data_IF_269671741347
#
_entry.id   IF_269671741347
#
_cell.length_a   1.000
_cell.length_b   1.000
_cell.length_c   1.000
_cell.angle_alpha   90.00
_cell.angle_beta   90.00
_cell.angle_gamma   90.00
#
_symmetry.space_group_name_H-M   'P 1'
#
loop_
_entity.id
_entity.type
_entity.pdbx_description
1 polymer ?
#
# COMPACT_ATOMS: atom_id res chain seq x y z
N UNK A 1 -17.38 1.21 54.26
CA UNK A 1 -18.17 1.71 52.67
C UNK A 1 -16.51 1.99 51.52
N UNK A 2 -15.95 1.12 50.71
CA UNK A 2 -14.49 1.31 49.84
C UNK A 2 -15.44 1.31 48.77
N UNK A 3 -15.08 3.29 48.30
CA UNK A 3 -15.54 3.20 46.68
C UNK A 3 -14.54 2.61 45.88
N UNK A 4 -15.14 1.90 44.74
CA UNK A 4 -14.28 1.39 43.66
C UNK A 4 -14.07 2.89 42.86
N UNK A 5 -12.80 2.96 42.66
CA UNK A 5 -12.69 4.49 41.77
C UNK A 5 -13.00 3.01 40.32
N UNK A 6 -13.69 3.62 39.43
CA UNK A 6 -13.42 2.77 38.12
C UNK A 6 -12.88 3.79 37.53
N UNK A 7 -11.51 2.88 36.72
CA UNK A 7 -10.03 3.58 36.36
C UNK A 7 -11.16 3.64 34.99
N UNK A 8 -11.34 4.58 34.66
CA UNK A 8 -11.68 5.18 33.32
C UNK A 8 -10.76 4.98 32.04
N UNK A 9 -9.95 3.88 31.54
CA UNK A 9 -9.41 3.38 30.67
C UNK A 9 -9.88 4.73 29.40
N UNK A 10 -9.03 5.77 29.45
CA UNK A 10 -8.73 6.81 28.39
C UNK A 10 -8.69 5.28 27.13
N UNK A 11 -9.97 4.77 25.92
CA UNK A 11 -9.39 3.55 24.85
C UNK A 11 -8.61 4.73 24.24
N UNK A 12 -7.36 4.57 24.18
CA UNK A 12 -6.10 4.83 22.76
C UNK A 12 -7.45 4.76 21.58
N UNK A 13 -7.50 5.86 20.17
CA UNK A 13 -8.28 5.20 19.46
C UNK A 13 -7.09 4.38 18.89
N UNK A 14 -7.93 3.15 18.63
CA UNK A 14 -7.60 2.38 17.79
C UNK A 14 -6.64 2.45 16.32
N UNK A 15 -6.09 2.16 15.89
CA UNK A 15 -5.37 2.43 14.63
C UNK A 15 -6.93 2.04 13.20
N UNK A 16 -7.40 3.19 13.14
CA UNK A 16 -8.11 3.13 11.92
C UNK A 16 -8.22 1.53 10.88
N UNK A 17 -8.77 0.73 10.48
CA UNK A 17 -8.40 -0.26 9.29
C UNK A 17 -9.39 -0.49 8.29
N UNK A 18 -8.81 -0.32 7.31
CA UNK A 18 -10.20 -0.14 6.42
C UNK A 18 -10.13 -1.71 5.35
N UNK A 19 -11.15 -2.32 5.26
CA UNK A 19 -11.28 -3.44 4.84
C UNK A 19 -12.84 -3.86 3.92
N UNK A 20 -12.53 -4.22 3.02
CA UNK A 20 -14.10 -4.54 1.87
C UNK A 20 -14.08 -6.07 1.34
N UNK A 21 -15.01 -6.99 1.59
CA UNK A 21 -15.00 -7.71 0.84
C UNK A 21 -14.60 -8.89 -0.03
N UNK A 22 -14.40 -7.55 -0.94
CA UNK A 22 -14.22 -7.77 -2.72
C UNK A 22 -13.05 -7.80 -2.83
N UNK A 23 -11.84 -7.06 -1.84
CA UNK A 23 -10.38 -7.69 -1.75
C UNK A 23 -9.57 -9.69 -2.13
N UNK A 24 -10.82 -10.10 -1.33
CA UNK A 24 -10.80 -11.28 -1.69
C UNK A 24 -11.12 -11.48 -2.76
N UNK A 25 -10.81 -11.62 -4.68
CA UNK A 25 -12.02 -12.11 -5.55
C UNK A 25 -11.42 -13.70 -5.79
N UNK A 26 -12.60 -14.30 -5.47
CA UNK A 26 -11.89 -15.92 -4.89
C UNK A 26 -12.27 -16.47 -6.21
N UNK A 27 -12.68 -15.58 -7.46
CA UNK A 27 -12.57 -16.14 -8.93
C UNK A 27 -10.97 -16.41 -9.24
N UNK A 28 -9.96 -15.93 -8.48
CA UNK A 28 -8.76 -16.21 -8.95
C UNK A 28 -8.44 -17.83 -7.87
N UNK A 29 -7.84 -18.44 -8.79
CA UNK A 29 -7.38 -19.98 -8.32
C UNK A 29 -6.66 -19.48 -7.32
N UNK A 30 -6.78 -20.50 -6.22
CA UNK A 30 -5.60 -20.95 -5.27
C UNK A 30 -4.16 -21.22 -5.28
N UNK A 31 -4.04 -21.84 -6.83
CA UNK A 31 -2.39 -22.03 -7.28
C UNK A 31 -1.97 -21.07 -8.05
N UNK A 32 -2.41 -19.88 -8.40
CA UNK A 32 -2.65 -18.65 -8.55
C UNK A 32 -0.83 -18.00 -8.18
N UNK A 33 0.09 -17.83 -9.16
CA UNK A 33 1.43 -17.13 -8.71
C UNK A 33 0.69 -15.72 -7.62
N UNK A 34 -0.38 -14.71 -7.27
CA UNK A 34 -1.01 -13.70 -6.67
C UNK A 34 -1.70 -14.76 -5.42
N UNK A 35 -1.01 -14.24 -4.31
CA UNK A 35 -1.84 -15.48 -3.42
C UNK A 35 -3.39 -14.30 -2.84
N UNK A 36 -4.42 -14.59 -3.78
CA UNK A 36 -5.46 -13.42 -3.53
C UNK A 36 -6.07 -13.89 -2.33
N UNK A 37 -6.36 -14.90 -1.43
CA UNK A 37 -6.60 -15.26 -0.37
C UNK A 37 -5.86 -14.59 1.03
N UNK A 38 -4.40 -14.14 0.89
CA UNK A 38 -4.05 -13.28 1.85
C UNK A 38 -4.99 -12.05 2.15
N UNK A 39 -5.62 -11.43 1.72
CA UNK A 39 -6.24 -10.43 2.22
C UNK A 39 -7.87 -10.75 3.41
N UNK A 40 -8.14 -12.16 2.44
CA UNK A 40 -9.02 -12.87 3.72
C UNK A 40 -8.15 -12.93 4.91
N UNK A 41 -7.26 -13.75 4.70
CA UNK A 41 -6.41 -14.30 5.79
C UNK A 41 -5.86 -12.95 7.03
N UNK A 42 -5.40 -11.84 6.36
CA UNK A 42 -4.92 -10.68 7.01
C UNK A 42 -6.13 -9.84 7.79
N UNK A 43 -7.75 -10.26 7.46
CA UNK A 43 -8.60 -9.43 7.91
C UNK A 43 -9.33 -10.43 9.11
N UNK A 44 -9.07 -11.80 8.75
CA UNK A 44 -9.63 -13.03 9.56
C UNK A 44 -8.48 -12.45 11.20
N UNK A 45 -7.09 -12.83 10.86
CA UNK A 45 -6.41 -12.66 11.81
C UNK A 45 -6.61 -11.78 12.96
N UNK A 46 -6.80 -10.58 12.12
CA UNK A 46 -7.22 -9.06 12.43
C UNK A 46 -8.45 -9.21 13.65
N UNK A 47 -9.36 -9.30 12.97
CA UNK A 47 -10.90 -9.52 13.30
C UNK A 47 -10.62 -10.13 15.13
N UNK A 48 -9.95 -11.49 14.48
CA UNK A 48 -9.67 -12.23 15.78
C UNK A 48 -8.82 -11.90 17.34
N UNK A 49 -7.97 -10.59 16.80
CA UNK A 49 -6.90 -9.75 17.22
C UNK A 49 -7.82 -8.78 18.21
N UNK A 50 -8.99 -8.35 18.05
CA UNK A 50 -10.36 -7.34 18.20
C UNK A 50 -10.12 -6.24 17.32
N UNK A 51 -9.62 -6.26 16.07
CA UNK A 51 -9.54 -5.15 15.41
C UNK A 51 -11.50 -5.16 14.36
N UNK A 52 -11.89 -3.65 14.52
CA UNK A 52 -12.72 -3.25 13.49
C UNK A 52 -12.34 -2.86 12.38
N UNK A 53 -13.37 -3.04 11.27
CA UNK A 53 -13.10 -2.25 9.93
C UNK A 53 -14.30 -0.71 9.72
N UNK A 54 -13.64 -0.15 8.48
CA UNK A 54 -14.05 0.88 8.23
C UNK A 54 -14.23 -0.09 6.50
N UNK A 55 -15.30 -0.13 6.39
CA UNK A 55 -15.83 -0.48 4.94
C UNK A 55 -15.88 0.63 3.99
N UNK A 56 -15.25 0.70 2.52
CA UNK A 56 -15.26 1.64 2.46
C UNK A 56 -15.94 1.56 0.76
N UNK A 57 -16.10 2.72 0.61
CA UNK A 57 -17.09 2.38 -1.65
C UNK A 57 -16.25 1.79 -2.14
N UNK A 58 -16.94 1.68 -3.56
CA UNK A 58 -16.18 1.16 -4.65
C UNK A 58 -15.84 2.77 -5.21
N UNK A 59 -14.52 2.50 -5.70
CA UNK A 59 -14.17 3.69 -6.17
C UNK A 59 -14.98 4.25 -7.20
N UNK A 60 -15.67 5.70 -7.44
CA UNK A 60 -16.40 6.21 -8.42
C UNK A 60 -15.47 6.10 -9.76
N UNK A 61 -15.81 5.86 -10.87
CA UNK A 61 -15.04 6.23 -12.18
C UNK A 61 -14.36 7.51 -12.45
N UNK A 62 -14.97 7.93 -12.06
CA UNK A 62 -14.29 9.55 -12.01
C UNK A 62 -12.88 9.86 -11.06
N UNK A 63 -12.89 9.19 -9.78
CA UNK A 63 -11.47 8.98 -9.24
C UNK A 63 -10.43 8.52 -10.32
N UNK A 64 -10.78 6.90 -10.79
CA UNK A 64 -9.85 6.65 -11.59
C UNK A 64 -9.02 7.33 -12.58
N UNK A 65 -10.27 8.26 -13.56
CA UNK A 65 -9.66 9.06 -14.41
C UNK A 65 -8.81 10.00 -13.89
N UNK A 66 -8.28 10.42 -12.69
CA UNK A 66 -7.41 11.48 -11.75
C UNK A 66 -6.05 10.74 -12.43
N UNK A 67 -5.86 9.67 -12.13
CA UNK A 67 -4.54 8.58 -12.63
C UNK A 67 -4.53 7.65 -13.81
N UNK A 68 -6.01 7.79 -14.45
CA UNK A 68 -5.65 6.79 -15.53
C UNK A 68 -6.24 7.64 -16.96
N UNK A 69 -6.20 6.93 -18.15
CA UNK A 69 -6.87 6.88 -19.34
C UNK A 69 -8.55 6.58 -19.23
N UNK A 70 -9.20 7.38 -19.84
CA UNK A 70 -10.60 6.79 -19.77
C UNK A 70 -11.05 5.50 -20.59
N UNK A 71 -9.84 5.66 -21.91
CA UNK A 71 -10.08 4.09 -22.43
C UNK A 71 -9.73 2.88 -22.00
N UNK A 72 -8.60 3.35 -20.79
CA UNK A 72 -8.32 1.81 -20.52
C UNK A 72 -9.33 1.98 -19.10
N UNK A 73 -9.82 2.74 -18.37
CA UNK A 73 -10.82 2.26 -17.50
C UNK A 73 -12.16 1.55 -17.87
N UNK A 74 -12.25 3.02 -18.98
CA UNK A 74 -13.29 1.87 -19.23
C UNK A 74 -13.32 0.46 -20.33
N UNK A 75 -12.06 0.11 -20.89
CA UNK A 75 -12.24 -1.15 -21.18
C UNK A 75 -11.80 -2.21 -19.83
N UNK A 76 -11.30 -1.88 -18.71
CA UNK A 76 -11.59 -2.77 -17.53
C UNK A 76 -12.96 -2.80 -17.13
N UNK A 77 -13.60 -1.76 -17.21
CA UNK A 77 -14.85 -1.71 -16.35
C UNK A 77 -15.93 -2.54 -17.03
N UNK A 78 -15.92 -2.26 -18.56
CA UNK A 78 -16.84 -2.89 -19.84
C UNK A 78 -15.94 -4.61 -19.48
N UNK A 79 -15.40 -4.63 -19.04
CA UNK A 79 -14.16 -6.19 -19.40
C UNK A 79 -13.78 -6.59 -20.91
N UNK A 80 -13.45 -5.70 -21.88
CA UNK A 80 -13.39 -5.55 -22.99
C UNK A 80 -11.53 -5.06 -23.42
N UNK A 81 -10.83 -5.15 -22.35
CA UNK A 81 -9.46 -5.34 -22.55
C UNK A 81 -8.79 -6.62 -23.43
N UNK A 82 -7.96 -5.91 -24.20
CA UNK A 82 -7.72 -7.01 -25.01
C UNK A 82 -6.60 -8.15 -24.58
N UNK A 83 -6.29 -9.68 -24.76
CA UNK A 83 -5.43 -10.31 -24.41
C UNK A 83 -4.43 -10.27 -23.67
N UNK A 84 -3.80 -9.30 -24.35
CA UNK A 84 -2.21 -9.25 -24.40
C UNK A 84 -1.96 -7.58 -22.86
N UNK A 85 -2.98 -6.96 -23.10
CA UNK A 85 -2.67 -6.08 -22.34
C UNK A 85 -3.48 -6.99 -20.55
N UNK A 86 -4.19 -8.01 -20.82
CA UNK A 86 -4.93 -8.87 -19.65
C UNK A 86 -3.20 -9.86 -19.33
N UNK A 87 -2.62 -10.15 -20.08
CA UNK A 87 -1.60 -11.07 -19.37
C UNK A 87 -0.52 -9.83 -18.99
N UNK A 88 -0.31 -8.92 -19.54
CA UNK A 88 0.54 -8.34 -18.69
C UNK A 88 -0.15 -7.80 -17.44
N UNK A 89 -1.00 -7.15 -16.89
CA UNK A 89 -1.61 -7.79 -15.46
C UNK A 89 -1.61 -8.71 -14.80
N UNK A 90 -1.48 -9.70 -15.82
CA UNK A 90 -1.58 -10.76 -14.86
C UNK A 90 -2.89 -11.30 -14.26
N UNK A 91 -4.18 -11.42 -14.69
CA UNK A 91 -5.60 -11.31 -14.19
C UNK A 91 -6.35 -11.72 -15.64
N UNK A 92 -7.37 -12.18 -15.46
CA UNK A 92 -8.33 -12.50 -16.17
C UNK A 92 -9.23 -10.78 -15.78
N UNK A 93 -9.62 -10.33 -16.70
CA UNK A 93 -10.26 -9.00 -16.05
C UNK A 93 -11.68 -9.38 -16.19
N UNK A 94 -12.23 -10.16 -15.09
CA UNK A 94 -13.61 -10.49 -14.70
C UNK A 94 -14.12 -9.21 -14.21
N UNK A 95 -15.61 -9.32 -13.75
CA UNK A 95 -16.21 -8.49 -13.08
C UNK A 95 -15.79 -8.20 -11.75
N UNK A 96 -15.55 -9.92 -11.03
CA UNK A 96 -14.99 -9.55 -9.54
C UNK A 96 -13.49 -8.93 -9.42
N UNK A 97 -12.85 -8.88 -10.42
CA UNK A 97 -11.71 -8.56 -10.65
C UNK A 97 -11.35 -7.01 -10.56
N UNK A 98 -12.19 -6.26 -11.70
CA UNK A 98 -12.86 -4.93 -11.92
C UNK A 98 -13.58 -4.56 -10.61
N UNK A 99 -14.28 -4.97 -9.77
CA UNK A 99 -14.86 -4.56 -8.40
C UNK A 99 -13.80 -4.74 -7.48
N UNK A 100 -12.64 -5.45 -7.06
CA UNK A 100 -11.69 -6.05 -6.63
C UNK A 100 -10.92 -4.55 -6.42
N UNK A 101 -10.53 -4.14 -8.14
CA UNK A 101 -9.92 -3.23 -7.93
C UNK A 101 -10.18 -2.21 -7.81
N UNK A 102 -11.43 -1.61 -7.43
CA UNK A 102 -11.99 -0.42 -7.38
C UNK A 102 -12.57 -0.18 -5.94
N UNK A 103 -12.77 -1.40 -5.45
CA UNK A 103 -12.64 -1.19 -3.56
C UNK A 103 -11.67 -1.21 -3.34
N UNK A 104 -10.47 -1.42 -3.60
CA UNK A 104 -8.74 -1.68 -3.21
C UNK A 104 -8.85 0.37 -3.28
N UNK A 105 -9.36 0.72 -4.75
CA UNK A 105 -8.59 2.07 -4.83
C UNK A 105 -10.06 2.90 -3.94
N UNK A 106 -10.92 2.92 -3.54
CA UNK A 106 -11.98 3.32 -2.47
C UNK A 106 -11.27 3.14 -1.15
N UNK A 107 -10.47 2.29 -0.87
CA UNK A 107 -9.99 1.73 0.78
C UNK A 107 -8.82 2.65 0.56
N UNK A 108 -7.56 2.80 -0.29
CA UNK A 108 -6.90 3.94 -0.28
C UNK A 108 -7.23 5.00 -0.01
N UNK A 109 -8.39 5.51 -1.05
CA UNK A 109 -8.87 6.66 -0.37
C UNK A 109 -9.40 7.20 0.92
N UNK A 110 -10.37 6.23 1.24
CA UNK A 110 -10.92 6.55 2.80
C UNK A 110 -9.61 6.16 3.85
N UNK A 111 -8.50 5.05 3.88
CA UNK A 111 -7.61 5.23 4.51
C UNK A 111 -7.02 6.62 4.99
N UNK A 112 -6.34 7.05 3.97
CA UNK A 112 -5.96 8.39 3.48
C UNK A 112 -6.52 9.42 4.24
N UNK A 113 -8.04 9.37 4.09
CA UNK A 113 -8.70 10.38 4.98
C UNK A 113 -8.74 10.11 6.66
N UNK A 114 -8.83 8.78 6.58
CA UNK A 114 -8.90 8.63 8.09
C UNK A 114 -7.10 8.88 8.92
N UNK A 115 -6.45 8.44 7.85
CA UNK A 115 -5.05 8.98 8.11
C UNK A 115 -4.79 10.34 9.01
N UNK A 116 -5.77 11.17 8.12
CA UNK A 116 -5.79 12.76 8.01
C UNK A 116 -6.02 13.07 9.36
N UNK A 117 -7.31 12.39 10.07
CA UNK A 117 -8.07 12.64 11.06
C UNK A 117 -7.43 12.19 12.40
N UNK A 118 -6.98 11.16 12.20
CA UNK A 118 -6.01 10.22 13.45
C UNK A 118 -5.00 9.93 13.39
N UNK A 119 -3.89 10.20 12.51
CA UNK A 119 -2.56 10.20 12.40
C UNK A 119 -2.14 9.24 11.45
N UNK A 120 -2.53 8.12 11.71
CA UNK A 120 -2.68 6.95 10.90
C UNK A 120 -3.51 6.14 10.20
N UNK A 121 -3.60 5.20 9.44
CA UNK A 121 -4.61 4.80 8.92
C UNK A 121 -3.82 3.41 7.84
N UNK A 122 -4.84 2.27 8.23
CA UNK A 122 -4.13 1.05 6.67
C UNK A 122 -5.20 0.76 5.85
N UNK A 123 -5.05 0.52 5.05
CA UNK A 123 -5.59 0.04 3.87
C UNK A 123 -5.08 -1.58 3.73
N UNK A 124 -6.16 -2.49 4.15
CA UNK A 124 -5.84 -4.03 4.32
C UNK A 124 -6.05 -4.58 2.83
N UNK A 125 -5.97 -3.69 1.94
CA UNK A 125 -5.38 -3.89 0.26
C UNK A 125 -4.21 -2.73 0.08
N UNK A 126 -4.78 -2.72 -1.81
CA UNK A 126 -4.17 -1.88 -2.22
C UNK A 126 -2.19 -1.81 -2.25
N UNK A 127 -1.09 -0.52 -2.65
CA UNK A 127 -0.46 -1.04 -3.53
C UNK A 127 -0.29 -1.26 -4.74
N UNK A 128 -1.00 -0.90 -5.34
CA UNK A 128 -1.16 -1.53 -6.90
C UNK A 128 -0.03 -0.81 -8.19
N UNK A 129 1.03 -0.64 -7.46
CA UNK A 129 2.09 0.05 -7.83
C UNK A 129 2.65 0.34 -9.25
N UNK A 130 2.18 -0.35 -9.94
CA UNK A 130 2.75 -1.23 -11.04
C UNK A 130 1.56 -0.90 -12.16
N UNK A 131 0.16 -0.27 -12.04
CA UNK A 131 -0.49 0.60 -13.02
C UNK A 131 0.07 1.44 -12.96
N UNK A 132 -0.20 2.20 -14.56
CA UNK A 132 0.64 3.17 -15.07
C UNK A 132 -0.95 4.17 -15.53
N UNK A 133 -0.73 4.97 -16.46
CA UNK A 133 -1.74 6.09 -16.97
C UNK A 133 -2.60 5.38 -17.82
N UNK A 134 -2.05 4.85 -18.67
CA UNK A 134 -3.19 3.54 -19.95
C UNK A 134 -2.52 2.01 -20.16
N UNK A 135 -2.21 1.81 -18.25
CA UNK A 135 -2.52 0.14 -18.53
C UNK A 135 -2.01 -0.10 -17.49
N UNK A 136 -2.37 -1.51 -16.50
CA UNK A 136 -1.95 -2.33 -15.69
C UNK A 136 -0.94 -3.35 -15.77
N UNK A 137 -0.22 -3.97 -15.01
CA UNK A 137 1.11 -4.70 -15.01
C UNK A 137 1.13 -5.25 -13.62
N UNK A 138 1.66 -6.77 -13.87
CA UNK A 138 2.13 -7.11 -12.04
C UNK A 138 1.57 -7.41 -10.98
N UNK A 139 -0.06 -7.80 -11.38
CA UNK A 139 -0.93 -8.20 -10.87
C UNK A 139 -2.03 -6.53 -10.30
N UNK A 140 -1.33 -5.31 -10.75
CA UNK A 140 -1.98 -4.06 -10.72
C UNK A 140 -2.60 -3.66 -11.76
N UNK A 141 -4.16 -3.36 -11.44
CA UNK A 141 -5.03 -2.99 -12.35
C UNK A 141 -5.02 -1.44 -12.32
N UNK A 142 -5.47 -0.99 -10.86
CA UNK A 142 -5.63 0.73 -10.59
C UNK A 142 -4.82 1.15 -9.19
N UNK A 143 -3.86 2.01 -9.93
CA UNK A 143 -2.64 2.60 -8.91
C UNK A 143 -3.73 3.43 -7.74
N UNK A 144 -4.10 2.89 -7.10
CA UNK A 144 -5.04 2.97 -5.36
C UNK A 144 -4.11 4.05 -4.96
N UNK A 145 -3.05 4.47 -4.81
CA UNK A 145 -2.12 5.10 -4.73
C UNK A 145 -1.71 6.49 -5.25
N UNK A 146 -1.78 6.53 -6.19
CA UNK A 146 -1.67 7.48 -7.18
C UNK A 146 -3.01 7.97 -7.44
N UNK A 147 -4.27 7.48 -7.40
CA UNK A 147 -5.61 8.02 -7.23
C UNK A 147 -5.59 8.60 -5.93
N UNK A 148 -5.49 8.06 -4.78
CA UNK A 148 -5.74 8.63 -4.27
C UNK A 148 -4.99 9.80 -3.58
N UNK A 149 -3.67 10.58 -3.66
CA UNK A 149 -3.22 11.40 -3.97
C UNK A 149 -3.57 12.49 -4.66
N UNK A 150 -3.69 12.07 -5.82
CA UNK A 150 -4.50 12.90 -6.87
C UNK A 150 -6.10 13.73 -6.56
N UNK A 151 -6.47 12.75 -6.04
CA UNK A 151 -7.62 12.84 -5.10
C UNK A 151 -7.59 14.39 -3.85
N UNK A 152 -7.27 13.94 -3.12
CA UNK A 152 -6.87 14.70 -1.98
C UNK A 152 -6.42 15.63 -2.50
N UNK A 153 -5.46 16.00 -3.06
CA UNK A 153 -4.25 16.85 -3.67
C UNK A 153 -5.34 18.17 -4.63
N UNK A 154 -6.60 17.46 -5.15
CA UNK A 154 -7.39 18.01 -6.26
C UNK A 154 -8.59 18.64 -4.99
N UNK A 155 -8.89 17.74 -4.40
CA UNK A 155 -9.88 18.47 -3.14
C UNK A 155 -9.05 19.55 -2.35
N UNK A 156 -8.42 19.88 -2.52
CA UNK A 156 -7.36 20.59 -1.36
C UNK A 156 -7.26 20.24 0.17
N UNK A 157 -7.39 18.81 0.24
CA UNK A 157 -6.88 18.25 1.40
C UNK A 157 -5.88 18.40 1.73
N UNK A 158 -4.67 18.29 0.94
CA UNK A 158 -3.69 17.80 1.85
C UNK A 158 -2.88 19.25 0.27
N UNK A 159 -1.93 19.72 0.45
CA UNK A 159 -1.07 20.69 -0.45
C UNK A 159 -0.04 19.98 -0.93
N UNK A 160 0.76 19.09 -0.06
CA UNK A 160 2.07 18.18 -0.96
C UNK A 160 1.50 16.70 0.14
N UNK A 161 2.03 15.54 -0.71
CA UNK A 161 2.01 14.27 -0.68
C UNK A 161 3.61 13.45 -0.88
N UNK A 162 3.77 12.71 -0.19
CA UNK A 162 5.16 12.04 -0.10
C UNK A 162 4.34 10.08 -0.31
N UNK A 163 4.98 9.53 -1.65
CA UNK A 163 5.12 8.18 -1.75
C UNK A 163 6.14 7.53 -1.02
N UNK A 164 6.67 6.61 -0.28
CA UNK A 164 7.76 5.81 0.39
C UNK A 164 6.98 4.56 -0.14
N UNK A 165 8.18 4.38 -1.48
CA UNK A 165 7.36 2.51 -1.93
C UNK A 165 8.75 1.96 -1.17
N UNK A 166 8.43 0.65 -0.40
CA UNK A 166 9.08 -0.39 -0.35
C UNK A 166 8.94 -1.91 -0.20
N UNK A 167 7.88 -1.86 -1.24
CA UNK A 167 7.76 -2.86 -2.59
C UNK A 167 9.20 -3.83 -2.61
N UNK A 168 9.66 -5.05 -2.97
CA UNK A 168 10.86 -5.38 -3.28
C UNK A 168 10.68 -4.77 -4.82
N UNK A 169 9.78 -4.47 -5.89
CA UNK A 169 9.99 -4.12 -7.23
C UNK A 169 9.80 -2.18 -6.93
N UNK A 170 9.96 -2.07 -7.74
CA UNK A 170 10.25 -0.22 -8.52
C UNK A 170 8.53 -0.27 -8.87
N UNK A 171 8.36 1.20 -8.31
CA UNK A 171 6.60 1.30 -8.86
C UNK A 171 6.75 2.52 -9.63
N UNK A 172 6.54 1.47 -10.64
CA UNK A 172 6.83 2.11 -12.28
C UNK A 172 5.55 2.71 -12.36
N UNK A 173 4.64 2.12 -12.29
CA UNK A 173 3.54 3.31 -12.64
C UNK A 173 2.63 4.42 -11.56
N UNK A 174 3.63 3.96 -10.29
CA UNK A 174 3.10 5.76 -9.95
C UNK A 174 4.04 6.71 -9.84
N UNK A 175 5.62 6.05 -10.52
CA UNK A 175 6.44 7.23 -10.80
C UNK A 175 5.90 7.36 -12.21
N UNK A 176 5.54 6.70 -13.50
CA UNK A 176 4.58 7.58 -14.63
C UNK A 176 3.52 8.47 -14.01
N UNK A 177 1.99 7.94 -12.94
CA UNK A 177 1.75 8.99 -12.95
C UNK A 177 1.95 10.24 -12.12
N UNK A 178 2.65 10.14 -10.81
CA UNK A 178 2.71 11.11 -10.16
C UNK A 178 3.79 11.87 -10.66
N UNK A 179 4.95 11.72 -11.39
CA UNK A 179 5.89 12.04 -11.62
C UNK A 179 5.98 13.81 -12.67
N UNK A 180 4.84 13.97 -12.98
CA UNK A 180 4.28 15.52 -13.41
C UNK A 180 3.66 16.11 -12.54
N UNK A 181 3.22 15.78 -11.32
CA UNK A 181 2.41 16.46 -10.43
C UNK A 181 3.46 17.24 -9.43
N UNK A 182 3.96 18.37 -9.26
CA UNK A 182 4.80 18.81 -8.52
C UNK A 182 4.53 19.02 -7.16
N UNK A 183 3.63 18.20 -6.72
CA UNK A 183 2.86 18.61 -5.32
C UNK A 183 2.94 17.39 -5.00
N UNK A 184 3.46 16.09 -5.22
CA UNK A 184 3.66 14.33 -4.79
C UNK A 184 5.23 14.58 -4.82
N UNK A 185 6.05 13.81 -3.77
CA UNK A 185 7.54 13.17 -3.75
C UNK A 185 6.87 11.59 -3.70
N UNK A 186 8.09 11.17 -4.97
CA UNK A 186 7.75 9.47 -4.98
C UNK A 186 8.86 9.35 -4.86
N UNK A 187 9.26 8.01 -3.69
CA UNK A 187 10.35 7.40 -3.40
C UNK A 187 10.22 5.86 -3.30
N UNK A 188 10.98 5.30 -3.87
CA UNK A 188 11.10 3.69 -3.94
C UNK A 188 12.28 3.18 -3.94
N UNK A 189 12.79 2.13 -2.78
CA UNK A 189 13.40 1.05 -2.28
C UNK A 189 13.21 0.10 -2.72
N UNK A 190 13.72 -0.71 -3.98
CA UNK A 190 13.22 -1.66 -4.21
C UNK A 190 14.80 -2.73 -4.87
N UNK A 191 14.51 -3.77 -5.27
CA UNK A 191 15.70 -4.66 -5.75
C UNK A 191 16.31 -4.07 -7.40
N UNK A 192 17.36 -3.50 -7.34
CA UNK A 192 17.83 -3.21 -8.40
C UNK A 192 17.48 -4.75 -9.94
N UNK A 193 17.52 -5.85 -10.01
CA UNK A 193 17.70 -6.42 -10.68
C UNK A 193 16.20 -6.82 -10.84
N UNK A 194 15.61 -6.67 -10.01
CA UNK A 194 14.27 -7.37 -10.02
C UNK A 194 13.37 -6.74 -11.54
N UNK A 195 12.07 -7.48 -11.26
CA UNK A 195 11.09 -6.19 -12.11
C UNK A 195 10.91 -4.96 -12.10
N UNK A 196 10.29 -4.53 -12.45
CA UNK A 196 10.22 -3.91 -13.94
C UNK A 196 11.66 -3.72 -14.55
N UNK A 197 12.18 -4.59 -15.64
CA UNK A 197 13.12 -3.99 -16.54
C UNK A 197 13.78 -2.46 -16.53
N UNK A 198 12.76 -1.63 -17.10
CA UNK A 198 12.14 -0.52 -17.35
C UNK A 198 12.31 0.14 -16.09
N UNK A 199 12.83 1.08 -15.49
CA UNK A 199 12.33 2.05 -14.27
C UNK A 199 12.26 3.23 -14.75
N UNK A 200 11.39 3.71 -14.93
CA UNK A 200 10.83 5.56 -15.15
C UNK A 200 11.54 5.90 -13.64
N UNK A 201 11.75 7.41 -13.49
CA UNK A 201 12.65 7.71 -12.63
C UNK A 201 11.16 8.42 -11.68
N UNK A 202 11.49 8.08 -10.48
CA UNK A 202 10.94 8.88 -9.17
C UNK A 202 11.60 10.03 -9.12
N UNK A 203 11.46 10.55 -7.87
CA UNK A 203 11.91 11.67 -7.37
C UNK A 203 13.44 11.56 -6.45
N UNK A 204 13.12 9.68 -6.14
CA UNK A 204 14.14 9.08 -5.87
C UNK A 204 14.06 7.95 -5.56
N UNK A 205 15.29 7.06 -6.04
CA UNK A 205 15.27 5.78 -6.37
C UNK A 205 16.22 5.29 -5.72
N UNK A 206 16.03 4.85 -4.80
CA UNK A 206 17.34 3.42 -4.04
C UNK A 206 17.22 1.71 -5.05
N UNK A 207 18.24 1.70 -5.56
CA UNK A 207 18.22 0.56 -6.42
C UNK A 207 19.27 -0.59 -5.38
N UNK A 208 18.65 -1.85 -4.76
CA UNK A 208 19.50 -2.65 -3.91
C UNK A 208 19.75 -3.78 -4.54
N UNK A 209 21.23 -4.22 -4.25
CA UNK A 209 21.53 -5.47 -4.85
C UNK A 209 20.87 -6.51 -4.52
N UNK A 210 20.73 -7.48 -5.09
CA UNK A 210 20.12 -8.83 -5.21
C UNK A 210 20.57 -9.32 -3.94
N UNK A 211 19.77 -9.93 -2.65
CA UNK A 211 20.37 -10.69 -1.79
C UNK A 211 20.42 -9.99 -0.33
N UNK A 212 20.24 -8.51 -0.61
CA UNK A 212 20.20 -7.45 0.06
C UNK A 212 19.97 -7.73 1.56
N UNK A 213 19.89 -8.26 2.79
CA UNK A 213 19.55 -8.13 4.06
C UNK A 213 19.34 -7.01 4.77
N UNK A 214 18.85 -7.16 6.25
CA UNK A 214 18.14 -6.34 6.82
C UNK A 214 18.91 -4.78 6.90
N UNK A 215 20.08 -5.10 7.64
CA UNK A 215 21.27 -4.04 8.26
C UNK A 215 21.31 -3.07 6.91
N UNK A 216 21.70 -3.64 5.25
CA UNK A 216 21.91 -2.87 4.68
C UNK A 216 20.83 -2.19 3.81
N UNK A 217 19.43 -2.80 4.35
CA UNK A 217 18.13 -2.60 4.08
C UNK A 217 17.34 -0.90 4.89
N UNK A 218 17.97 -1.57 6.00
CA UNK A 218 17.32 -0.45 6.85
C UNK A 218 18.12 0.88 7.04
N UNK A 219 19.20 1.00 6.61
CA UNK A 219 20.46 1.62 6.45
C UNK A 219 19.90 3.13 5.02
N UNK A 220 19.58 1.89 3.99
CA UNK A 220 18.82 2.73 2.59
C UNK A 220 17.52 3.41 3.23
N UNK A 221 16.69 2.78 3.40
CA UNK A 221 15.37 3.45 4.16
C UNK A 221 15.75 4.56 4.88
N UNK A 222 16.49 4.82 5.72
CA UNK A 222 16.66 5.45 6.76
C UNK A 222 17.09 7.26 5.73
N UNK A 223 17.90 7.18 4.23
CA UNK A 223 17.85 7.72 3.65
C UNK A 223 16.54 8.33 2.80
N UNK A 224 15.56 7.31 2.20
CA UNK A 224 15.14 7.54 1.44
C UNK A 224 13.76 7.83 2.78
N UNK A 225 13.53 7.85 4.08
CA UNK A 225 12.96 8.11 4.71
C UNK A 225 12.79 9.84 4.65
N UNK A 226 13.76 9.87 5.28
CA UNK A 226 14.50 11.36 5.90
C UNK A 226 14.08 12.70 4.47
N UNK A 227 14.82 11.78 3.19
CA UNK A 227 14.50 12.92 2.18
C UNK A 227 12.72 12.92 1.36
N UNK A 228 11.89 11.93 2.04
CA UNK A 228 10.85 12.15 1.40
C UNK A 228 9.78 13.02 2.69
N UNK A 229 10.10 12.82 3.83
CA UNK A 229 9.75 14.08 5.10
C UNK A 229 10.50 15.26 4.67
N UNK A 230 11.63 15.42 4.30
CA UNK A 230 12.13 16.73 4.15
C UNK A 230 11.15 17.39 2.53
N UNK A 231 10.64 16.92 2.03
CA UNK A 231 9.38 17.42 0.65
C UNK A 231 8.50 18.09 1.55
N UNK A 232 8.51 18.16 3.07
CA UNK A 232 7.19 18.91 3.58
C UNK A 232 6.07 18.48 3.53
N UNK A 233 5.60 17.18 3.14
CA UNK A 233 4.18 16.45 3.28
C UNK A 233 3.17 16.56 3.94
N UNK A 234 2.15 16.93 3.54
CA UNK A 234 0.76 16.92 4.68
C UNK A 234 0.32 15.53 4.72
N UNK A 235 1.24 14.86 3.95
CA UNK A 235 0.41 12.82 4.20
C UNK A 235 1.48 11.98 3.44
N UNK A 236 2.03 11.05 4.23
CA UNK A 236 3.01 10.37 3.51
C UNK A 236 2.08 9.05 3.07
N UNK A 237 1.91 8.28 2.06
CA UNK A 237 1.53 6.91 1.67
C UNK A 237 2.35 6.06 1.61
N UNK A 238 2.50 5.24 1.92
CA UNK A 238 3.54 3.71 2.63
C UNK A 238 2.91 2.65 1.86
N UNK A 239 3.95 2.28 0.72
CA UNK A 239 3.32 1.08 0.55
C UNK A 239 4.69 0.50 0.90
N UNK A 240 3.65 -0.87 1.78
CA UNK A 240 4.17 -1.71 2.57
C UNK A 240 4.51 -3.17 2.37
N UNK A 241 4.88 -3.38 0.94
CA UNK A 241 4.67 -5.08 0.31
C UNK A 241 5.99 -5.98 1.32
N UNK A 242 5.35 -6.57 1.43
CA UNK A 242 6.50 -7.77 2.69
C UNK A 242 6.87 -8.93 1.39
N UNK A 243 7.25 -8.56 -0.48
CA UNK A 243 8.19 -9.35 -0.67
C UNK A 243 9.44 -8.93 -0.90
N UNK A 244 10.39 -8.18 0.21
CA UNK A 244 11.24 -8.21 0.05
C UNK A 244 12.25 -9.37 1.16
N UNK A 245 11.21 -9.62 1.80
CA UNK A 245 11.41 -11.33 2.50
C UNK A 245 12.14 -12.41 1.92
N UNK A 246 13.08 -12.54 2.63
CA UNK A 246 13.81 -14.11 2.18
C UNK A 246 13.02 -15.23 1.60
N UNK A 247 12.20 -15.43 1.83
CA UNK A 247 11.05 -16.64 1.43
C UNK A 247 10.00 -16.25 0.31
N UNK A 248 10.22 -14.86 -0.46
CA UNK A 248 9.59 -14.56 -1.15
C UNK A 248 9.61 -15.40 -2.56
N UNK A 249 8.61 -15.42 -3.14
CA UNK A 249 9.16 -16.22 -5.32
C UNK A 249 8.89 -15.48 -5.88
N UNK A 250 9.06 -13.73 -5.81
CA UNK A 250 9.25 -12.77 -6.65
C UNK A 250 10.10 -11.65 -6.12
N UNK A 251 10.39 -11.56 -4.77
CA UNK A 251 11.39 -10.86 -4.44
C UNK A 251 12.97 -11.70 -4.44
N UNK A 252 13.97 -10.63 -4.67
CA UNK A 252 14.80 -10.95 -5.44
C UNK A 252 15.71 -10.70 -3.81
N UNK A 253 15.30 -9.63 -2.88
CA UNK A 253 15.89 -9.38 -1.54
C UNK A 253 16.07 -10.53 -0.15
N UNK A 254 16.23 -9.74 0.93
CA UNK A 254 16.26 -11.40 1.99
C UNK A 254 16.19 -10.57 3.44
N UNK A 255 15.12 -9.57 3.27
CA UNK A 255 15.10 -9.10 4.90
C UNK A 255 14.54 -10.68 5.72
N UNK A 256 15.10 -10.30 6.77
CA UNK A 256 13.50 -11.60 7.99
C UNK A 256 12.41 -10.67 8.68
N UNK A 257 12.01 -11.44 8.88
CA UNK A 257 10.43 -11.03 9.46
C UNK A 257 10.95 -10.29 10.52
N UNK A 258 12.16 -10.02 11.13
CA UNK A 258 12.29 -8.76 12.50
C UNK A 258 12.85 -7.58 11.20
N UNK A 259 13.43 -7.71 10.38
CA UNK A 259 13.46 -6.62 9.15
C UNK A 259 12.36 -6.26 8.79
N UNK A 260 11.13 -6.83 8.54
CA UNK A 260 10.04 -6.16 7.44
C UNK A 260 9.60 -5.27 8.94
N UNK A 261 9.59 -5.97 10.63
CA UNK A 261 8.86 -5.23 11.49
C UNK A 261 10.08 -3.64 11.79
N UNK A 262 11.06 -3.97 11.65
CA UNK A 262 12.03 -2.82 12.28
C UNK A 262 11.50 -1.95 11.12
N UNK A 263 11.64 -2.20 9.38
CA UNK A 263 11.28 -1.54 8.61
C UNK A 263 9.86 -0.38 9.01
N UNK A 264 9.15 -1.32 9.36
CA UNK A 264 7.80 -0.88 8.98
C UNK A 264 7.69 0.33 10.69
N UNK A 265 7.83 -0.09 11.92
CA UNK A 265 8.40 0.49 13.12
C UNK A 265 9.06 1.84 12.21
N UNK A 266 9.91 1.93 11.98
CA UNK A 266 11.13 2.85 11.37
C UNK A 266 9.94 3.97 10.94
N UNK A 267 9.07 3.78 9.52
CA UNK A 267 8.51 4.50 9.07
C UNK A 267 7.42 5.22 9.93
N UNK A 268 6.97 4.08 10.42
CA UNK A 268 6.37 5.30 11.11
C UNK A 268 6.83 5.61 12.46
N UNK A 269 7.45 5.57 12.93
CA UNK A 269 8.18 6.22 14.05
C UNK A 269 8.79 7.84 13.22
N UNK A 270 8.79 8.04 12.33
CA UNK A 270 9.66 9.01 11.55
C UNK A 270 8.42 9.95 11.16
N UNK A 271 7.15 9.54 10.90
CA UNK A 271 6.38 9.95 10.29
C UNK A 271 5.43 10.34 11.37
N UNK A 272 5.57 9.91 12.77
CA UNK A 272 4.78 10.36 13.96
C UNK A 272 5.78 11.59 14.98
N UNK A 273 7.41 11.49 14.34
CA UNK A 273 8.17 12.17 15.58
C UNK A 273 8.10 13.72 14.63
N UNK A 274 7.67 13.95 12.75
CA UNK A 274 7.42 15.15 12.68
C UNK A 274 5.45 15.25 12.16
N UNK A 275 4.61 14.50 13.24
CA UNK A 275 3.61 14.95 13.09
C UNK A 275 2.85 14.58 11.78
N UNK A 276 3.64 14.05 10.90
CA UNK A 276 3.03 13.92 9.71
C UNK A 276 2.11 12.47 9.36
N UNK A 277 1.29 12.43 8.83
CA UNK A 277 -0.17 11.73 9.21
C UNK A 277 0.24 10.06 8.20
N UNK A 278 -0.07 9.31 8.40
CA UNK A 278 0.70 7.94 7.88
C UNK A 278 -0.40 7.14 7.44
N UNK A 279 -0.89 6.88 5.62
CA UNK A 279 -1.73 6.17 5.08
C UNK A 279 -1.06 4.84 4.25
N UNK A 280 -0.94 3.18 4.82
CA UNK A 280 -0.43 2.70 4.62
C UNK A 280 -1.45 1.53 3.77
N UNK A 281 -0.32 0.63 2.85
CA UNK A 281 -1.16 0.04 2.08
C UNK A 281 -0.25 -1.33 2.25
N UNK A 282 -0.88 -2.72 1.88
CA UNK A 282 0.05 -3.53 2.01
C UNK A 282 1.00 -3.99 1.13
N UNK A 283 0.37 -3.62 -0.33
CA UNK A 283 1.13 -4.08 -1.30
C UNK A 283 1.58 -5.46 -1.64
N UNK A 284 2.86 -6.00 -2.30
CA UNK A 284 3.51 -7.27 -2.15
C UNK A 284 3.71 -8.26 -1.54
N UNK A 285 3.81 -9.35 -2.01
CA UNK A 285 3.95 -10.83 -0.93
C UNK A 285 3.39 -11.91 -1.58
N UNK A 286 3.99 -13.28 -2.38
CA UNK A 286 3.67 -14.09 -2.75
C UNK A 286 4.50 -15.07 -2.82
N UNK A 287 4.93 -15.12 -1.40
CA UNK A 287 5.05 -16.65 -0.69
C UNK A 287 4.29 -17.71 -0.64
N UNK A 288 4.15 -19.12 -1.54
CA UNK A 288 3.38 -20.12 -1.57
C UNK A 288 3.14 -20.21 -0.18
N UNK A 289 3.18 -19.78 1.50
CA UNK A 289 2.24 -19.93 2.26
C UNK A 289 1.42 -18.57 2.37
N UNK A 290 0.26 -18.50 2.06
CA UNK A 290 -0.75 -17.02 2.18
C UNK A 290 -0.79 -16.77 3.78
N UNK A 291 -0.66 -17.69 4.59
CA UNK A 291 -0.80 -17.48 5.94
C UNK A 291 0.68 -17.04 6.54
N UNK A 292 1.57 -16.97 5.78
CA UNK A 292 2.84 -16.64 5.82
C UNK A 292 3.25 -14.74 5.69
N UNK A 293 2.46 -15.09 4.05
CA UNK A 293 2.19 -13.41 3.88
C UNK A 293 1.49 -12.78 4.69
N UNK A 294 0.37 -13.24 5.25
CA UNK A 294 -1.19 -12.80 5.70
C UNK A 294 -0.23 -12.00 7.42
N UNK A 295 0.42 -12.96 7.95
CA UNK A 295 0.93 -13.18 9.42
C UNK A 295 1.82 -11.59 9.35
N UNK A 296 2.78 -11.62 7.88
CA UNK A 296 3.34 -10.17 7.57
C UNK A 296 3.02 -8.92 7.59
N UNK A 297 1.97 -9.13 6.87
CA UNK A 297 0.89 -8.12 6.93
C UNK A 297 0.66 -7.51 8.16
N UNK A 298 -0.14 -8.02 9.01
CA UNK A 298 -0.59 -8.40 10.48
C UNK A 298 0.86 -7.48 11.52
N UNK A 299 1.72 -7.48 10.82
CA UNK A 299 3.49 -7.60 11.50
C UNK A 299 3.03 -5.82 11.14
N UNK A 300 2.48 -5.43 9.67
CA UNK A 300 2.81 -3.90 9.66
C UNK A 300 1.73 -2.86 10.45
N UNK A 301 0.50 -3.98 10.79
CA UNK A 301 -0.64 -3.30 11.36
C UNK A 301 0.01 -3.13 12.97
N UNK A 302 0.89 -3.62 13.33
CA UNK A 302 1.26 -4.17 15.33
C UNK A 302 1.53 -3.62 14.98
N UNK A 303 3.12 -2.91 13.84
CA UNK A 303 4.19 -1.97 13.95
C UNK A 303 3.52 0.02 14.16
N UNK A 304 2.67 -0.14 13.62
CA UNK A 304 1.82 0.81 13.39
C UNK A 304 1.10 1.38 14.57
N UNK A 305 -0.03 0.32 14.87
CA UNK A 305 -0.30 0.48 15.71
C UNK A 305 0.55 1.15 17.76
N UNK A 306 1.38 0.12 17.53
CA UNK A 306 2.28 0.58 18.40
C UNK A 306 2.97 1.78 19.21
N UNK A 307 3.28 2.63 17.97
CA UNK A 307 3.58 4.28 17.97
C UNK A 307 2.19 5.03 18.90
N UNK A 308 1.44 4.49 18.55
CA UNK A 308 -0.09 5.51 19.12
C UNK A 308 -0.21 6.70 18.18
N UNK A 309 -0.29 6.84 17.37
CA UNK A 309 0.10 7.99 16.24
C UNK A 309 -1.25 8.78 16.53
N UNK A 310 -1.79 9.80 16.83
CA UNK A 310 -3.01 10.94 16.89
C UNK A 310 -2.60 12.04 16.23
N UNK A 311 -3.31 12.11 15.35
CA UNK A 311 -3.80 13.81 15.18
C UNK A 311 -3.93 14.77 16.27
N UNK A 312 -2.71 15.64 16.38
CA UNK A 312 -3.13 16.90 17.26
C UNK A 312 -4.22 17.59 16.85
#
# INVERSE_FOLDING_TARGET
MTGRRREIRYLMPMLPLVHHPDYDARTVPDDHRFPMRKYALVADMLRAAGYEFFEPLLAPEAWLHLAHDPAYVGAILGQTLDAKAARKIGFEITPAIARRSRAAVGGTCLAARLALEHGAAVNLAGGSHHAGPDGGAGFCVFNDVAVGALLLLQEGAVRRVAVVDCDVHHGDGTALILGAEPRAFTASLHCEQNWPREKPPSDLDIGLPKGTGDAAYLAALETLVAEALASQPDLVFYNAGVDPHADDRLGLLSLSDAGLAARDRYVAEACASQAVPLCAVLGGGYSSDASAVARRHCGLVASIDAIGMSAE
#
